data_IF_461103316669
#
_entry.id   IF_461103316669
#
_cell.length_a   1.000
_cell.length_b   1.000
_cell.length_c   1.000
_cell.angle_alpha   90.00
_cell.angle_beta   90.00
_cell.angle_gamma   90.00
#
_symmetry.space_group_name_H-M   'P 1'
#
loop_
_entity.id
_entity.type
_entity.pdbx_description
1 polymer ?
#
# COMPACT_ATOMS: atom_id res chain seq x y z
N UNK A 1 -6.81 23.13 4.16
CA UNK A 1 -6.27 21.69 3.71
C UNK A 1 -7.30 20.98 3.01
N UNK A 2 -6.88 20.17 2.43
CA UNK A 2 -7.92 19.04 1.54
C UNK A 2 -8.73 18.40 2.42
N UNK A 3 -9.99 18.05 2.16
CA UNK A 3 -10.38 17.43 3.32
C UNK A 3 -10.24 15.68 3.26
N UNK A 4 -9.46 15.15 2.41
CA UNK A 4 -9.12 13.85 2.08
C UNK A 4 -8.18 13.31 1.15
N UNK A 5 -7.39 12.08 1.10
CA UNK A 5 -6.21 12.13 0.93
C UNK A 5 -5.92 11.44 -1.25
N UNK A 6 -7.42 11.87 -1.66
CA UNK A 6 -7.21 11.86 -3.00
C UNK A 6 -8.09 12.74 -3.47
N UNK A 7 -7.66 13.52 -4.54
CA UNK A 7 -8.24 14.37 -5.55
C UNK A 7 -8.07 14.34 -7.17
N UNK A 8 -8.84 14.29 -7.80
CA UNK A 8 -8.86 14.45 -9.26
C UNK A 8 -8.11 15.90 -9.52
N UNK A 9 -7.72 16.38 -10.33
CA UNK A 9 -6.63 17.65 -11.23
C UNK A 9 -7.71 17.92 -12.61
N UNK A 10 -7.99 18.85 -13.26
CA UNK A 10 -8.39 19.79 -14.67
C UNK A 10 -6.57 19.50 -15.21
N UNK A 11 -6.13 20.48 -14.11
CA UNK A 11 -4.94 21.37 -15.25
C UNK A 11 -3.70 21.28 -13.72
N UNK A 12 -2.23 20.73 -14.17
CA UNK A 12 -1.10 20.59 -14.03
C UNK A 12 -0.07 22.05 -14.60
N UNK A 13 0.42 22.51 -13.96
CA UNK A 13 1.50 23.41 -14.52
C UNK A 13 2.81 23.65 -13.88
N UNK A 14 3.88 23.68 -14.55
CA UNK A 14 5.18 23.81 -14.58
C UNK A 14 5.63 24.98 -14.32
N UNK A 15 6.02 25.86 -13.25
CA UNK A 15 6.85 27.11 -13.14
C UNK A 15 7.76 27.05 -12.73
N UNK A 16 8.43 27.19 -11.23
CA UNK A 16 9.88 26.77 -10.44
C UNK A 16 9.63 25.46 -9.82
N UNK A 17 7.74 25.42 -9.85
CA UNK A 17 7.46 23.92 -9.05
C UNK A 17 6.26 23.08 -9.75
N UNK A 18 5.98 21.62 -9.61
CA UNK A 18 4.86 22.02 -10.45
C UNK A 18 3.99 22.20 -8.89
N UNK A 19 2.55 23.23 -9.65
CA UNK A 19 1.52 23.32 -9.57
C UNK A 19 0.29 22.40 -10.30
N UNK A 20 -0.93 22.27 -9.28
CA UNK A 20 -2.67 21.87 -9.57
C UNK A 20 -3.59 23.34 -9.24
N UNK A 21 -4.24 23.43 -10.72
CA UNK A 21 -4.63 24.76 -10.81
C UNK A 21 -6.06 24.31 -9.96
N UNK A 22 -6.88 23.53 -10.31
CA UNK A 22 -8.20 23.02 -9.67
C UNK A 22 -8.17 21.46 -9.18
N UNK A 23 -8.32 21.75 -8.52
CA UNK A 23 -8.90 20.01 -7.83
C UNK A 23 -9.92 20.04 -7.15
N UNK A 24 -10.66 18.69 -7.29
CA UNK A 24 -11.99 18.45 -6.48
C UNK A 24 -11.37 16.89 -5.72
N UNK A 25 -11.55 17.29 -3.98
CA UNK A 25 -11.17 15.63 -3.18
C UNK A 25 -12.36 14.62 -4.00
N UNK A 26 -11.67 13.37 -3.65
CA UNK A 26 -12.40 12.51 -3.90
C UNK A 26 -12.35 11.17 -3.60
N UNK A 27 -13.58 10.37 -3.48
CA UNK A 27 -13.45 9.05 -2.43
C UNK A 27 -12.90 8.30 -2.98
N UNK A 28 -12.08 7.45 -2.38
CA UNK A 28 -11.62 6.15 -2.94
C UNK A 28 -12.93 4.78 -3.18
N UNK A 29 -13.78 5.25 -3.39
CA UNK A 29 -15.25 3.94 -3.46
C UNK A 29 -15.18 4.47 -5.13
N UNK A 30 -15.20 6.21 -5.26
CA UNK A 30 -15.42 6.55 -6.74
C UNK A 30 -14.29 6.27 -7.47
N UNK A 31 -13.22 6.02 -6.67
CA UNK A 31 -12.08 5.78 -7.71
C UNK A 31 -11.77 4.42 -7.84
N UNK A 32 -12.49 3.56 -7.31
CA UNK A 32 -12.72 2.02 -7.27
C UNK A 32 -13.51 1.81 -8.39
N UNK A 33 -14.73 2.74 -8.89
CA UNK A 33 -15.58 2.18 -9.51
C UNK A 33 -15.87 2.77 -11.22
N UNK A 34 -15.24 4.07 -11.05
CA UNK A 34 -14.94 4.71 -12.27
C UNK A 34 -13.40 5.23 -12.56
N UNK A 35 -12.68 4.63 -11.58
CA UNK A 35 -11.19 4.34 -12.06
C UNK A 35 -10.62 3.80 -13.16
N UNK A 36 -9.25 3.49 -13.64
CA UNK A 36 -9.28 2.17 -14.74
C UNK A 36 -8.95 1.16 -14.40
N UNK A 37 -8.17 0.15 -14.83
CA UNK A 37 -8.02 -1.55 -14.57
C UNK A 37 -8.05 -1.55 -13.00
N UNK A 38 -8.95 -2.66 -12.63
CA UNK A 38 -9.20 -2.88 -11.15
C UNK A 38 -8.36 -4.56 -11.58
N UNK A 39 -7.54 -4.87 -10.26
CA UNK A 39 -7.22 -6.06 -10.20
C UNK A 39 -7.09 -6.12 -8.38
N UNK A 40 -7.82 -7.38 -8.39
CA UNK A 40 -7.87 -7.71 -6.77
C UNK A 40 -7.17 -8.83 -6.37
N UNK A 41 -6.65 -8.43 -5.18
CA UNK A 41 -5.23 -9.37 -4.27
C UNK A 41 -6.33 -10.17 -2.95
N UNK A 42 -7.36 -11.31 -3.09
CA UNK A 42 -8.01 -11.20 -2.27
C UNK A 42 -7.33 -12.11 -1.07
N UNK A 43 -6.27 -12.72 -1.44
CA UNK A 43 -5.66 -12.70 -0.11
C UNK A 43 -4.98 -11.68 0.68
N UNK A 44 -4.51 -10.51 0.35
CA UNK A 44 -4.27 -9.53 0.91
C UNK A 44 -4.87 -8.43 1.07
N UNK A 45 -6.42 -8.66 0.93
CA UNK A 45 -7.25 -7.54 0.70
C UNK A 45 -6.86 -6.36 0.57
N UNK A 46 -6.07 -6.34 -0.83
CA UNK A 46 -5.75 -5.62 -1.56
C UNK A 46 -6.60 -5.28 -3.43
N UNK A 47 -6.58 -3.90 -3.45
CA UNK A 47 -7.34 -3.44 -4.53
C UNK A 47 -6.33 -2.70 -5.15
N UNK A 48 -5.87 -3.11 -6.71
CA UNK A 48 -5.45 -1.81 -7.29
C UNK A 48 -6.39 -1.72 -8.30
N UNK A 49 -5.87 0.02 -8.46
CA UNK A 49 -6.71 0.62 -9.82
C UNK A 49 -5.29 0.63 -10.92
N UNK A 50 -5.35 0.63 -11.79
CA UNK A 50 -4.53 1.24 -13.14
C UNK A 50 -2.64 0.50 -12.64
N UNK A 51 -2.62 -0.64 -11.87
CA UNK A 51 -1.61 -1.38 -11.29
C UNK A 51 -0.50 -0.24 -9.77
N UNK A 52 -0.63 0.71 -9.70
CA UNK A 52 -0.04 1.75 -8.83
C UNK A 52 -0.70 2.23 -7.60
N UNK A 53 -2.39 2.59 -7.63
CA UNK A 53 -3.29 2.94 -6.77
C UNK A 53 -4.05 1.84 -5.95
N UNK A 54 -3.14 1.81 -4.82
CA UNK A 54 -3.78 0.34 -4.41
C UNK A 54 -4.76 1.08 -3.17
N UNK A 55 -6.13 0.06 -2.60
CA UNK A 55 -6.72 0.19 -1.57
C UNK A 55 -6.52 -1.12 -1.05
N UNK A 56 -6.57 -0.67 0.21
CA UNK A 56 -7.02 -2.10 1.84
C UNK A 56 -8.74 -1.77 1.78
N UNK A 57 -9.00 -3.02 1.06
CA UNK A 57 -10.71 -3.29 0.98
C UNK A 57 -10.70 -4.59 1.22
N UNK A 58 -11.70 -5.03 2.57
CA UNK A 58 -12.26 -6.43 2.84
C UNK A 58 -12.40 -7.29 1.25
N UNK A 59 -12.92 -8.24 1.86
CA UNK A 59 -13.03 -9.12 -0.02
C UNK A 59 -14.44 -8.82 -0.19
N UNK A 60 -15.28 -8.88 0.10
CA UNK A 60 -16.68 -8.39 0.39
C UNK A 60 -17.22 -7.05 -0.83
N UNK A 61 -17.24 -6.33 -0.18
CA UNK A 61 -17.10 -4.48 -0.91
C UNK A 61 -16.55 -5.08 -2.62
N UNK A 62 -14.88 -5.29 -1.93
CA UNK A 62 -13.63 -5.37 -3.50
C UNK A 62 -14.48 -6.42 -4.47
N UNK A 63 -15.41 -7.42 -3.98
CA UNK A 63 -15.44 -8.26 -4.97
C UNK A 63 -17.37 -7.77 -5.33
N UNK A 64 -18.17 -6.86 -4.38
CA UNK A 64 -19.28 -6.31 -5.01
C UNK A 64 -18.82 -5.36 -6.22
N UNK A 65 -17.70 -4.82 -6.20
CA UNK A 65 -17.07 -3.08 -6.95
C UNK A 65 -17.11 -3.96 -8.15
N UNK A 66 -16.72 -5.31 -7.81
CA UNK A 66 -15.72 -5.79 -9.08
C UNK A 66 -16.88 -6.22 -10.27
N UNK A 67 -17.61 -6.83 -9.61
CA UNK A 67 -19.67 -7.58 -10.49
C UNK A 67 -20.27 -5.82 -10.89
N UNK A 68 -19.98 -5.00 -10.30
CA UNK A 68 -20.92 -4.04 -10.15
C UNK A 68 -20.64 -3.05 -11.75
N UNK A 69 -19.00 -2.98 -11.78
CA UNK A 69 -18.41 -2.49 -12.76
C UNK A 69 -18.76 -3.93 -14.02
N UNK A 70 -18.81 -4.84 -13.80
CA UNK A 70 -19.11 -5.71 -14.96
C UNK A 70 -20.54 -5.37 -15.80
N UNK A 71 -21.04 -5.29 -14.78
CA UNK A 71 -22.51 -4.97 -15.12
C UNK A 71 -22.57 -3.02 -16.04
N UNK A 72 -22.51 -2.74 -15.33
CA UNK A 72 -21.99 -1.30 -15.44
C UNK A 72 -21.70 -1.14 -17.10
N UNK A 73 -20.21 -1.72 -17.35
CA UNK A 73 -19.68 -1.88 -18.54
C UNK A 73 -20.23 -2.61 -19.69
N UNK A 74 -21.11 -3.78 -19.45
CA UNK A 74 -22.07 -4.39 -20.08
C UNK A 74 -23.46 -3.09 -20.44
N UNK A 75 -23.77 -2.67 -20.24
CA UNK A 75 -25.10 -1.85 -19.95
C UNK A 75 -24.73 -1.21 -20.91
N UNK A 76 -23.55 -0.41 -20.77
CA UNK A 76 -22.80 0.62 -21.02
C UNK A 76 -22.62 0.31 -22.82
N UNK A 77 -21.85 -0.66 -22.85
CA UNK A 77 -21.15 -0.77 -24.18
C UNK A 77 -22.52 -1.33 -25.12
N UNK A 78 -23.60 -1.96 -24.44
CA UNK A 78 -24.92 -2.25 -25.90
C UNK A 78 -25.85 -0.54 -25.34
N UNK A 79 -25.10 0.22 -24.77
CA UNK A 79 -26.30 1.71 -25.23
C UNK A 79 -25.18 2.32 -26.60
N UNK A 80 -23.80 2.33 -26.15
CA UNK A 80 -22.59 2.88 -27.50
C UNK A 80 -23.48 1.93 -28.91
N UNK A 81 -23.53 0.83 -28.72
CA UNK A 81 -24.03 -0.27 -30.12
C UNK A 81 -25.14 0.40 -30.48
N UNK A 82 -26.72 0.69 -29.76
CA UNK A 82 -27.45 0.77 -30.09
C UNK A 82 -27.92 1.88 -29.36
N UNK A 83 -27.96 2.77 -29.22
CA UNK A 83 -28.79 4.26 -28.32
C UNK A 83 -29.98 4.07 -28.09
N UNK A 84 -30.69 4.31 -29.46
CA UNK A 84 -32.29 3.69 -29.10
C UNK A 84 -32.85 2.75 -29.04
N UNK A 85 -32.32 1.73 -28.17
CA UNK A 85 -32.64 0.71 -27.38
C UNK A 85 -33.04 1.37 -25.90
N UNK A 86 -33.83 1.75 -25.98
CA UNK A 86 -34.59 2.08 -24.49
C UNK A 86 -35.05 0.67 -24.22
N UNK A 87 -35.43 -0.33 -24.84
CA UNK A 87 -35.98 -1.87 -24.32
C UNK A 87 -34.57 -2.17 -23.41
N UNK A 88 -33.82 -1.95 -22.76
CA UNK A 88 -32.81 -2.02 -21.60
C UNK A 88 -33.63 -2.04 -20.59
N UNK A 89 -34.04 -3.14 -19.97
CA UNK A 89 -34.95 -3.28 -18.80
C UNK A 89 -34.63 -1.90 -18.02
N UNK A 90 -35.56 -0.60 -17.90
CA UNK A 90 -35.52 0.51 -17.51
C UNK A 90 -35.41 0.46 -16.49
N UNK A 91 -35.79 -0.63 -15.56
CA UNK A 91 -35.38 -1.43 -14.51
C UNK A 91 -34.32 -1.64 -13.88
N UNK A 92 -33.44 -2.25 -14.48
CA UNK A 92 -31.97 -2.93 -14.63
C UNK A 92 -31.14 -1.46 -14.58
N UNK A 93 -31.28 -0.92 -15.59
CA UNK A 93 -30.59 0.65 -15.38
C UNK A 93 -30.77 1.56 -14.33
N UNK A 94 -32.02 1.63 -14.03
CA UNK A 94 -32.17 2.26 -12.53
C UNK A 94 -31.68 1.48 -11.38
N UNK A 95 -31.64 0.32 -11.09
CA UNK A 95 -31.48 -0.19 -10.67
C UNK A 95 -30.16 -0.45 -10.06
N UNK A 96 -29.32 -0.36 -11.48
CA UNK A 96 -27.82 -0.45 -11.49
C UNK A 96 -27.56 1.35 -10.78
N UNK A 97 -27.85 2.08 -11.02
CA UNK A 97 -28.30 3.73 -10.28
C UNK A 97 -28.38 3.76 -9.57
N UNK A 98 -29.22 3.44 -9.16
CA UNK A 98 -29.57 3.01 -7.20
C UNK A 98 -28.49 2.31 -6.41
N UNK A 99 -27.53 0.92 -6.96
CA UNK A 99 -26.85 0.65 -6.93
C UNK A 99 -25.86 1.72 -5.84
N UNK A 100 -25.17 2.51 -7.40
CA UNK A 100 -24.07 3.24 -7.54
C UNK A 100 -24.54 4.15 -6.37
N UNK A 101 -25.59 5.03 -6.07
CA UNK A 101 -25.93 5.93 -5.45
C UNK A 101 -25.87 5.77 -3.99
N UNK A 102 -26.57 4.71 -3.27
CA UNK A 102 -26.72 4.27 -2.41
C UNK A 102 -25.17 3.69 -1.89
N UNK A 103 -24.33 3.20 -2.71
CA UNK A 103 -22.78 2.82 -2.37
C UNK A 103 -21.74 3.95 -2.35
N UNK A 104 -22.08 5.32 -2.83
CA UNK A 104 -21.36 6.48 -3.04
C UNK A 104 -22.03 7.45 -1.85
N UNK A 105 -23.10 7.13 -1.22
CA UNK A 105 -23.47 7.91 -0.08
C UNK A 105 -23.32 7.18 1.11
N UNK A 106 -23.01 6.51 1.15
CA UNK A 106 -22.45 5.82 2.17
C UNK A 106 -21.35 6.00 3.07
N UNK A 107 -20.33 6.10 1.76
CA UNK A 107 -19.03 6.84 2.45
C UNK A 107 -18.69 8.12 2.99
N UNK A 108 -19.89 8.83 3.07
CA UNK A 108 -19.45 10.54 3.52
C UNK A 108 -19.97 10.40 5.33
N UNK A 109 -20.13 8.85 5.62
CA UNK A 109 -19.63 8.70 7.08
C UNK A 109 -18.76 8.00 8.12
N UNK A 110 -17.56 6.70 6.92
CA UNK A 110 -17.08 5.78 7.38
C UNK A 110 -15.61 6.04 6.98
N UNK A 111 -15.50 6.62 7.50
CA UNK A 111 -13.18 6.17 7.43
C UNK A 111 -13.17 4.93 7.70
N UNK A 112 -13.76 4.11 7.76
CA UNK A 112 -13.09 2.96 8.61
C UNK A 112 -13.34 1.45 7.97
N UNK A 113 -13.14 1.37 6.52
CA UNK A 113 -13.27 0.27 5.69
C UNK A 113 -11.86 0.11 4.83
N UNK A 114 -11.48 1.60 4.59
CA UNK A 114 -10.24 1.35 3.90
C UNK A 114 -9.01 1.78 5.11
N UNK A 115 -8.10 0.49 5.14
CA UNK A 115 -7.26 0.17 5.96
C UNK A 115 -5.83 0.55 5.59
N UNK A 116 -5.72 2.22 6.16
CA UNK A 116 -4.51 2.72 5.22
C UNK A 116 -3.44 2.14 5.11
N UNK A 117 -2.45 1.35 4.37
CA UNK A 117 -1.29 1.04 3.94
C UNK A 117 -0.22 2.32 3.82
N UNK A 118 0.07 2.99 4.72
CA UNK A 118 1.24 4.01 4.94
C UNK A 118 1.33 4.51 6.36
N UNK A 119 1.78 3.60 7.07
CA UNK A 119 2.47 3.78 7.87
C UNK A 119 4.15 2.87 7.84
N UNK A 120 5.10 3.64 7.37
CA UNK A 120 6.47 3.14 7.57
C UNK A 120 6.77 2.44 8.58
N UNK A 121 7.17 1.37 8.86
CA UNK A 121 7.87 1.43 10.16
C UNK A 121 8.91 2.09 10.18
N UNK A 122 9.30 3.09 11.47
CA UNK A 122 10.28 4.10 11.54
C UNK A 122 10.95 2.97 12.35
N UNK A 123 12.44 3.08 11.75
CA UNK A 123 13.45 1.55 12.06
C UNK A 123 13.66 2.84 13.36
N UNK A 124 13.93 2.20 14.82
CA UNK A 124 14.37 2.56 15.70
C UNK A 124 15.79 3.02 15.22
N UNK A 125 15.61 3.98 15.68
CA UNK A 125 17.53 5.35 15.30
C UNK A 125 17.77 4.71 17.05
N UNK A 126 18.73 4.18 17.13
CA UNK A 126 19.41 3.62 18.47
C UNK A 126 20.32 4.98 18.46
N UNK A 127 19.96 5.98 19.38
CA UNK A 127 20.70 6.85 20.09
C UNK A 127 21.32 6.28 21.06
N UNK A 128 22.43 5.85 20.59
CA UNK A 128 23.65 5.77 21.88
C UNK A 128 24.06 7.19 22.25
N UNK A 129 23.93 7.67 23.44
CA UNK A 129 24.69 8.51 23.98
C UNK A 129 24.86 7.95 25.05
N UNK A 130 26.28 7.43 25.40
CA UNK A 130 26.89 7.63 26.32
C UNK A 130 28.43 8.39 25.90
N UNK A 131 27.61 9.84 26.42
CA UNK A 131 28.91 10.60 26.97
C UNK A 131 29.43 10.42 27.99
N UNK A 132 30.83 9.97 28.38
CA UNK A 132 31.47 9.50 29.61
C UNK A 132 32.42 10.69 29.23
N UNK A 133 32.07 12.07 30.08
CA UNK A 133 33.20 12.87 30.46
C UNK A 133 34.00 12.53 30.94
N UNK A 134 35.52 12.64 30.66
CA UNK A 134 37.06 11.78 31.53
C UNK A 134 37.99 12.80 30.78
N UNK A 135 38.68 13.65 31.28
CA UNK A 135 39.72 14.37 31.11
C UNK A 135 40.55 14.56 32.32
N UNK A 136 41.03 13.57 32.70
CA UNK A 136 42.09 13.37 33.81
C UNK A 136 43.35 12.46 33.62
N UNK A 137 44.54 13.19 33.47
CA UNK A 137 45.78 12.42 33.38
C UNK A 137 46.68 12.95 35.01
N UNK A 138 47.86 12.30 35.05
CA UNK A 138 48.46 11.66 34.71
C UNK A 138 48.89 10.66 36.38
N UNK A 139 49.10 9.53 36.10
CA UNK A 139 50.56 8.34 36.39
C UNK A 139 50.83 8.35 38.00
N UNK A 140 50.40 7.21 38.04
CA UNK A 140 52.12 6.45 39.24
C UNK A 140 51.54 5.09 39.41
N UNK A 141 52.47 4.42 39.41
CA UNK A 141 52.69 3.49 40.38
C UNK A 141 52.33 1.92 39.94
N UNK A 142 52.92 0.79 40.07
CA UNK A 142 53.86 -0.02 40.36
C UNK A 142 53.23 -1.40 40.23
N UNK A 143 53.98 -2.51 39.72
CA UNK A 143 54.22 -3.68 40.19
C UNK A 143 53.52 -4.66 39.56
N UNK A 144 54.25 -6.49 39.31
CA UNK A 144 53.76 -7.61 39.28
C UNK A 144 53.83 -7.85 37.96
N UNK A 145 54.62 -8.71 37.53
CA UNK A 145 55.06 -10.46 37.66
C UNK A 145 54.62 -11.47 36.91
N UNK A 146 54.93 -12.33 36.22
CA UNK A 146 54.88 -12.98 35.81
C UNK A 146 53.69 -13.44 34.08
N UNK A 147 53.57 -14.43 33.65
CA UNK A 147 54.87 -15.28 33.39
C UNK A 147 54.67 -16.35 32.36
N UNK A 148 55.77 -16.38 31.31
CA UNK A 148 55.56 -17.75 30.14
C UNK A 148 54.78 -18.73 29.95
N UNK A 149 54.79 -19.38 28.93
CA UNK A 149 54.62 -20.18 28.17
C UNK A 149 53.54 -19.88 27.03
N UNK A 150 53.85 -20.21 25.84
CA UNK A 150 54.64 -21.85 24.91
C UNK A 150 53.31 -22.62 24.84
N UNK A 151 52.86 -23.35 23.29
CA UNK A 151 52.40 -24.11 23.27
C UNK A 151 51.63 -23.97 21.90
N UNK A 152 51.57 -24.47 20.48
CA UNK A 152 51.86 -25.37 20.01
C UNK A 152 50.66 -26.80 20.13
N UNK A 153 50.02 -26.90 18.65
CA UNK A 153 49.02 -28.13 18.50
C UNK A 153 48.18 -28.05 17.39
N UNK A 154 47.80 -27.48 16.43
CA UNK A 154 47.92 -29.50 15.23
C UNK A 154 46.54 -30.10 15.42
N UNK A 155 45.52 -30.45 14.48
CA UNK A 155 44.61 -31.45 14.68
C UNK A 155 43.70 -30.66 14.04
N UNK A 156 42.64 -31.43 12.92
CA UNK A 156 42.65 -32.43 11.88
C UNK A 156 41.07 -33.16 11.99
N UNK A 157 40.71 -33.23 11.04
CA UNK A 157 39.37 -33.97 10.76
C UNK A 157 38.65 -33.60 9.53
N UNK A 158 38.45 -35.23 9.07
CA UNK A 158 37.72 -35.08 7.98
C UNK A 158 36.29 -35.58 8.13
N UNK A 159 35.44 -35.71 6.78
CA UNK A 159 33.96 -36.59 6.96
C UNK A 159 33.55 -35.94 5.85
N UNK A 160 33.21 -36.29 4.72
CA UNK A 160 32.32 -37.46 4.07
C UNK A 160 30.95 -37.50 4.44
N UNK A 161 30.65 -37.07 2.60
CA UNK A 161 29.41 -37.69 1.69
C UNK A 161 28.07 -37.79 1.98
N UNK A 162 27.07 -37.63 1.63
CA UNK A 162 25.88 -38.02 0.62
C UNK A 162 25.24 -37.04 -0.18
N UNK A 163 25.25 -37.09 -1.44
CA UNK A 163 24.39 -38.15 -2.52
C UNK A 163 23.17 -37.93 -2.56
N UNK A 164 22.58 -37.03 -3.02
CA UNK A 164 21.18 -37.52 -3.41
C UNK A 164 21.10 -38.38 -4.77
N UNK A 165 20.24 -39.56 -5.03
CA UNK A 165 19.78 -39.56 -6.34
C UNK A 165 18.61 -39.55 -7.10
N UNK A 166 18.61 -39.93 -8.40
CA UNK A 166 17.65 -39.04 -9.25
C UNK A 166 15.83 -39.58 -8.85
#
# INVERSE_FOLDING_TARGET
QLAGRYCCYHNIIKTSKLYVRDCTVVNPTSLLLFGGALQLYQKQEIVTVDGWLKFRVKRKPATSVKYLRAEMESILLRRIISPEDDSLREKETKAMMECIRILLQREHGTSSSFVNSSRKKQVPRDTSSDGTDSSAGPQNRQGGRGGRGRGRGRGGGRGRGRRNQD
#
